data_IF_639777901409
#
_entry.id   IF_639777901409
#
_cell.length_a   1.000
_cell.length_b   1.000
_cell.length_c   1.000
_cell.angle_alpha   90.00
_cell.angle_beta   90.00
_cell.angle_gamma   90.00
#
_symmetry.space_group_name_H-M   'P 1'
#
loop_
_entity.id
_entity.type
_entity.pdbx_description
1 polymer ?
#
# COMPACT_ATOMS: atom_id res chain seq x y z
N UNK A 1 -49.66 4.45 -0.35
CA UNK A 1 -48.71 5.91 -0.51
C UNK A 1 -47.25 5.77 0.09
N UNK A 2 -46.67 5.22 -0.70
CA UNK A 2 -45.23 5.39 0.17
C UNK A 2 -44.32 6.58 -0.10
N UNK A 3 -44.24 7.61 1.05
CA UNK A 3 -43.38 9.01 0.68
C UNK A 3 -41.54 8.13 0.63
N UNK A 4 -41.20 8.79 -0.25
CA UNK A 4 -40.25 8.83 -0.79
C UNK A 4 -39.00 9.48 0.11
N UNK A 5 -38.75 8.98 1.27
CA UNK A 5 -37.36 9.75 1.65
C UNK A 5 -36.20 9.55 0.99
N UNK A 6 -36.00 11.10 0.45
CA UNK A 6 -34.50 11.72 -0.29
C UNK A 6 -33.54 11.23 0.99
N UNK A 7 -32.67 10.25 0.67
CA UNK A 7 -31.19 10.20 1.51
C UNK A 7 -30.16 11.42 1.12
N UNK A 8 -30.15 12.35 1.28
CA UNK A 8 -28.93 13.32 0.92
C UNK A 8 -27.73 12.76 1.14
N UNK A 9 -26.91 12.39 0.41
CA UNK A 9 -25.81 11.86 0.08
C UNK A 9 -24.44 12.74 0.82
N UNK A 10 -24.87 13.99 1.37
CA UNK A 10 -23.49 15.04 1.49
C UNK A 10 -23.22 14.96 2.73
N UNK A 11 -22.77 13.60 3.58
CA UNK A 11 -21.42 13.22 4.18
C UNK A 11 -20.41 12.89 4.04
N UNK A 12 -19.55 13.34 2.85
CA UNK A 12 -18.56 13.29 2.44
C UNK A 12 -17.39 13.84 3.71
N UNK A 13 -17.32 12.93 4.72
CA UNK A 13 -16.36 13.19 5.58
C UNK A 13 -14.16 13.21 4.98
N UNK A 14 -13.91 14.08 4.34
CA UNK A 14 -12.58 14.27 4.05
C UNK A 14 -11.94 13.77 5.61
N UNK A 15 -11.45 12.96 5.72
CA UNK A 15 -9.93 12.77 6.84
C UNK A 15 -9.00 13.72 6.35
N UNK A 16 -8.94 15.12 7.13
CA UNK A 16 -7.28 15.83 6.45
C UNK A 16 -7.55 17.10 6.86
N UNK A 17 -8.81 17.44 8.15
CA UNK A 17 -8.36 19.09 8.52
C UNK A 17 -7.25 18.70 9.66
N UNK A 18 -6.19 19.17 9.21
CA UNK A 18 -5.35 20.35 9.85
C UNK A 18 -6.17 20.43 11.33
N UNK A 19 -4.80 20.70 12.88
CA UNK A 19 -5.03 21.21 13.68
C UNK A 19 -3.83 22.35 13.52
N UNK A 20 -4.73 23.24 13.19
CA UNK A 20 -4.85 24.62 13.68
C UNK A 20 -4.28 24.69 15.13
N UNK A 21 -3.00 24.60 16.23
CA UNK A 21 -2.08 24.90 17.00
C UNK A 21 -2.03 26.17 17.23
N UNK A 22 -2.96 26.91 17.58
CA UNK A 22 -2.64 28.29 17.62
C UNK A 22 -2.00 28.48 18.77
N UNK A 23 -0.94 27.70 19.25
CA UNK A 23 0.21 28.08 19.98
C UNK A 23 0.39 29.48 20.83
N UNK A 24 -0.62 30.41 21.27
CA UNK A 24 -0.28 31.38 22.02
C UNK A 24 1.20 32.11 22.56
N UNK A 25 1.83 32.89 22.02
CA UNK A 25 3.26 32.96 22.45
C UNK A 25 3.17 34.13 23.49
N UNK A 26 3.07 33.88 24.17
CA UNK A 26 3.91 34.81 25.34
C UNK A 26 4.87 35.24 25.60
N UNK A 27 5.00 36.32 25.06
CA UNK A 27 6.40 37.26 25.39
C UNK A 27 6.02 37.58 26.51
N UNK A 28 7.46 37.59 27.41
CA UNK A 28 8.31 37.87 28.12
C UNK A 28 10.11 37.69 28.01
N UNK A 29 10.25 38.90 28.28
CA UNK A 29 11.58 39.37 28.22
C UNK A 29 12.81 38.78 29.40
N UNK A 30 13.98 38.38 28.68
CA UNK A 30 14.80 38.11 29.70
C UNK A 30 16.49 38.79 28.50
N UNK A 31 16.55 39.86 28.71
CA UNK A 31 18.01 39.97 28.55
C UNK A 31 19.12 38.97 29.45
N UNK A 32 20.14 38.08 28.98
CA UNK A 32 21.53 38.19 29.49
C UNK A 32 22.18 37.72 28.32
N UNK A 33 23.23 38.45 27.71
CA UNK A 33 24.11 38.55 27.30
C UNK A 33 24.84 37.53 27.68
N UNK A 34 25.21 36.53 27.10
CA UNK A 34 26.59 35.22 27.86
C UNK A 34 27.84 35.76 26.78
N UNK A 35 28.18 36.39 26.58
CA UNK A 35 29.48 36.28 26.08
C UNK A 35 30.52 35.06 26.22
N UNK A 36 30.51 34.43 24.97
CA UNK A 36 31.67 33.53 25.48
C UNK A 36 33.17 33.99 24.52
N UNK A 37 34.03 33.99 25.56
CA UNK A 37 35.25 34.59 25.35
C UNK A 37 35.98 33.93 24.34
N UNK A 38 36.44 34.36 23.29
CA UNK A 38 37.35 34.06 22.24
C UNK A 38 38.21 34.07 22.85
N UNK A 39 39.17 32.81 22.85
CA UNK A 39 40.27 32.45 24.00
C UNK A 39 41.18 32.96 22.60
N UNK A 40 41.83 33.77 22.16
CA UNK A 40 42.77 34.17 21.21
C UNK A 40 44.07 33.49 22.48
N UNK A 41 44.75 32.43 21.56
CA UNK A 41 45.97 32.35 22.45
C UNK A 41 46.91 32.26 20.99
N UNK A 42 47.61 33.72 21.35
CA UNK A 42 48.96 33.72 20.30
C UNK A 42 50.50 33.46 20.96
N UNK A 43 50.41 31.95 21.03
CA UNK A 43 51.89 31.49 21.42
C UNK A 43 52.77 31.48 20.44
N UNK A 44 53.66 32.96 20.23
CA UNK A 44 54.66 32.81 19.21
C UNK A 44 55.68 31.71 20.14
N UNK A 45 56.47 30.82 19.79
CA UNK A 45 57.55 30.32 20.30
C UNK A 45 58.47 29.51 19.33
N UNK A 46 59.18 29.92 18.58
CA UNK A 46 60.72 29.40 18.56
C UNK A 46 60.65 28.21 18.18
N UNK A 47 61.32 28.13 17.05
CA UNK A 47 62.34 27.12 16.24
C UNK A 47 62.87 25.97 17.39
N UNK A 48 63.00 24.76 17.14
CA UNK A 48 63.43 23.61 17.44
C UNK A 48 63.49 22.37 16.22
N UNK A 49 64.13 22.27 15.56
CA UNK A 49 64.63 21.59 14.40
C UNK A 49 64.30 19.75 15.29
N UNK A 50 63.18 19.21 15.44
CA UNK A 50 63.21 17.85 15.80
C UNK A 50 62.42 17.08 14.84
N UNK A 51 62.70 16.48 14.18
CA UNK A 51 62.30 16.01 12.80
C UNK A 51 61.14 14.54 13.92
N UNK A 52 60.00 14.91 14.19
CA UNK A 52 58.92 13.92 15.00
C UNK A 52 58.36 13.67 13.98
N UNK A 53 58.60 11.99 14.16
CA UNK A 53 57.72 10.96 13.44
C UNK A 53 56.81 11.12 13.55
N UNK A 54 55.61 11.52 12.51
CA UNK A 54 54.36 11.76 12.38
C UNK A 54 53.24 10.50 12.21
N UNK A 55 53.21 10.11 13.63
CA UNK A 55 52.25 8.88 13.58
C UNK A 55 51.15 8.85 13.40
N UNK A 56 49.87 8.62 12.25
CA UNK A 56 48.38 9.07 11.82
C UNK A 56 48.02 8.92 13.03
N UNK A 57 47.59 10.23 13.05
CA UNK A 57 46.78 10.38 14.44
C UNK A 57 45.01 9.62 14.04
N UNK A 58 44.84 8.21 14.68
CA UNK A 58 43.56 7.89 14.33
C UNK A 58 42.41 9.31 14.48
N UNK A 59 42.14 9.08 13.42
CA UNK A 59 40.67 9.95 13.23
C UNK A 59 39.76 9.85 14.21
N UNK A 60 39.75 10.16 16.10
CA UNK A 60 38.44 10.03 16.41
C UNK A 60 37.14 10.43 16.17
N UNK A 61 36.66 8.80 15.50
CA UNK A 61 35.15 9.09 15.06
C UNK A 61 34.12 10.23 16.62
N UNK A 62 33.81 11.16 16.28
CA UNK A 62 32.97 11.49 17.78
C UNK A 62 31.87 10.87 17.62
N UNK A 63 31.38 10.34 19.27
CA UNK A 63 30.23 9.24 19.41
C UNK A 63 29.13 9.62 18.83
N UNK A 64 28.60 11.10 18.74
CA UNK A 64 27.55 11.10 17.69
C UNK A 64 27.66 10.70 16.03
N UNK A 65 28.52 10.80 15.32
CA UNK A 65 28.69 10.52 14.49
C UNK A 65 28.43 8.85 13.71
N UNK A 66 29.11 8.00 15.33
CA UNK A 66 28.27 6.74 15.29
C UNK A 66 26.96 6.44 15.46
N UNK A 67 26.00 7.04 16.13
CA UNK A 67 24.73 7.26 16.55
C UNK A 67 24.42 7.41 15.28
N UNK A 68 24.36 8.27 14.81
CA UNK A 68 23.58 9.21 13.36
C UNK A 68 24.33 8.26 12.08
N UNK A 69 25.03 7.15 12.23
CA UNK A 69 25.82 6.59 11.29
C UNK A 69 24.73 5.10 11.40
N UNK A 70 24.68 4.79 12.71
CA UNK A 70 23.56 3.62 13.13
C UNK A 70 22.03 3.61 12.67
N UNK A 71 21.60 5.34 13.01
CA UNK A 71 20.07 5.05 13.15
C UNK A 71 20.18 4.99 11.03
N UNK A 72 20.98 5.81 10.50
CA UNK A 72 20.99 6.05 9.11
C UNK A 72 20.60 4.53 8.86
N UNK A 73 21.91 3.51 9.02
CA UNK A 73 21.89 2.15 8.13
C UNK A 73 20.34 1.87 8.80
N UNK A 74 19.78 1.68 10.30
CA UNK A 74 18.59 1.13 10.56
C UNK A 74 17.31 1.69 9.80
N UNK A 75 17.39 2.87 9.42
CA UNK A 75 16.17 3.86 8.58
C UNK A 75 16.58 2.86 7.04
N UNK A 76 17.48 2.51 6.81
CA UNK A 76 18.05 1.83 5.25
C UNK A 76 17.20 0.59 5.48
N UNK A 77 17.76 -0.28 6.19
CA UNK A 77 17.18 -1.40 6.57
C UNK A 77 15.36 -1.57 6.70
N UNK A 78 15.08 -0.94 7.49
CA UNK A 78 13.38 -1.03 7.49
C UNK A 78 12.62 -0.19 6.10
N UNK A 79 13.44 0.91 5.77
CA UNK A 79 12.58 1.62 4.32
C UNK A 79 12.74 0.14 3.24
N UNK A 80 14.25 -0.84 3.05
CA UNK A 80 14.36 -1.54 2.23
C UNK A 80 13.63 -2.85 2.47
N UNK A 81 12.52 -3.38 3.91
CA UNK A 81 11.93 -4.07 3.98
C UNK A 81 10.57 -3.85 4.09
N UNK A 82 10.09 -2.22 3.83
CA UNK A 82 9.07 -1.56 4.05
C UNK A 82 8.62 -1.96 2.45
N UNK A 83 9.41 -1.21 1.55
CA UNK A 83 9.49 -1.47 0.15
C UNK A 83 9.20 -3.31 -0.11
N UNK A 84 10.39 -3.94 0.09
CA UNK A 84 10.07 -5.61 -0.39
C UNK A 84 8.73 -5.78 0.13
N UNK A 85 8.05 -5.35 1.36
CA UNK A 85 6.90 -6.00 1.93
C UNK A 85 5.54 -5.70 1.18
N UNK A 86 6.29 -3.92 0.11
CA UNK A 86 4.85 -3.54 -0.30
C UNK A 86 4.99 -4.21 -1.85
N UNK A 87 5.88 -4.74 -2.36
CA UNK A 87 5.84 -5.51 -3.40
C UNK A 87 5.58 -6.87 -3.45
N UNK A 88 5.85 -7.32 -2.40
CA UNK A 88 5.04 -8.58 -2.28
C UNK A 88 3.78 -8.35 -2.29
N UNK A 89 2.92 -8.01 -1.51
CA UNK A 89 1.44 -7.22 -1.32
C UNK A 89 1.15 -7.23 -3.14
N UNK A 90 1.80 -6.49 -3.80
CA UNK A 90 1.14 -5.98 -5.25
C UNK A 90 1.31 -7.50 -6.09
N UNK A 91 2.55 -8.25 -5.73
CA UNK A 91 2.54 -9.51 -6.92
C UNK A 91 1.73 -10.18 -5.83
N UNK A 92 1.33 -10.41 -4.64
CA UNK A 92 -0.16 -11.68 -4.57
C UNK A 92 -1.19 -10.80 -5.01
N UNK A 93 -1.69 -9.38 -5.22
CA UNK A 93 -2.87 -8.91 -5.32
C UNK A 93 -2.90 -9.38 -7.11
N UNK A 94 -1.85 -9.32 -7.88
CA UNK A 94 -2.15 -9.29 -9.21
C UNK A 94 -2.34 -11.05 -9.28
N UNK A 95 -1.34 -11.93 -8.69
CA UNK A 95 -2.02 -13.47 -8.86
C UNK A 95 -3.19 -13.68 -8.36
N UNK A 96 -4.03 -13.18 -7.31
CA UNK A 96 -5.04 -13.41 -7.22
C UNK A 96 -5.93 -12.55 -8.01
N UNK A 97 -5.66 -11.84 -8.46
CA UNK A 97 -6.65 -11.49 -9.62
C UNK A 97 -6.22 -11.86 -11.13
N UNK A 98 -5.27 -12.54 -11.47
CA UNK A 98 -5.10 -13.63 -12.33
C UNK A 98 -5.94 -14.82 -12.58
N UNK A 99 -5.56 -15.35 -11.44
CA UNK A 99 -6.41 -17.02 -10.80
C UNK A 99 -8.03 -16.62 -11.08
N UNK A 100 -8.46 -15.55 -10.01
CA UNK A 100 -10.09 -14.60 -10.57
C UNK A 100 -10.79 -15.00 -11.99
N UNK A 101 -9.68 -14.15 -13.10
CA UNK A 101 -9.65 -14.02 -14.62
C UNK A 101 -9.75 -15.23 -14.73
N UNK A 102 -8.44 -16.51 -14.75
CA UNK A 102 -8.71 -17.91 -15.41
C UNK A 102 -10.10 -18.54 -15.38
N UNK A 103 -10.08 -18.36 -13.66
CA UNK A 103 -11.28 -19.20 -13.25
C UNK A 103 -12.77 -19.07 -14.16
N UNK A 104 -12.70 -17.67 -14.16
CA UNK A 104 -13.92 -16.58 -14.96
C UNK A 104 -13.88 -17.32 -16.44
N UNK A 105 -12.65 -17.47 -17.04
CA UNK A 105 -12.41 -17.91 -18.38
C UNK A 105 -12.73 -19.31 -18.48
N UNK A 106 -12.22 -20.37 -17.04
CA UNK A 106 -12.72 -21.58 -17.90
C UNK A 106 -14.09 -21.53 -17.28
N UNK A 107 -14.66 -21.21 -16.32
CA UNK A 107 -16.41 -21.39 -16.88
C UNK A 107 -17.03 -20.69 -17.37
N UNK A 108 -16.77 -20.01 -18.43
CA UNK A 108 -17.47 -19.33 -19.35
C UNK A 108 -16.65 -20.21 -20.70
N UNK A 109 -15.79 -20.82 -20.93
CA UNK A 109 -15.72 -22.25 -21.63
C UNK A 109 -16.65 -23.43 -21.31
N UNK A 110 -16.60 -23.83 -20.30
CA UNK A 110 -17.57 -24.91 -19.83
C UNK A 110 -18.69 -24.69 -20.12
N UNK A 111 -19.28 -23.67 -20.13
CA UNK A 111 -20.88 -22.87 -20.38
C UNK A 111 -21.09 -22.61 -21.98
N UNK A 112 -20.27 -22.41 -22.74
CA UNK A 112 -20.24 -22.99 -24.68
C UNK A 112 -20.07 -24.10 -24.75
N UNK A 113 -19.17 -24.82 -24.46
CA UNK A 113 -19.17 -26.18 -24.52
C UNK A 113 -20.31 -27.19 -24.39
N UNK A 114 -21.28 -26.25 -22.85
CA UNK A 114 -22.56 -26.90 -22.48
C UNK A 114 -23.72 -26.85 -23.48
N UNK A 115 -23.19 -26.02 -24.08
CA UNK A 115 -24.53 -25.28 -25.54
C UNK A 115 -25.20 -23.52 -24.79
N UNK A 116 -24.28 -22.98 -23.82
CA UNK A 116 -24.80 -21.49 -24.01
C UNK A 116 -24.07 -20.72 -24.89
N UNK A 117 -24.38 -20.46 -26.30
CA UNK A 117 -23.84 -19.82 -27.20
C UNK A 117 -23.79 -18.19 -26.86
N UNK A 118 -23.08 -17.87 -27.52
CA UNK A 118 -22.81 -16.32 -27.23
C UNK A 118 -24.02 -15.46 -27.90
N UNK A 119 -24.77 -14.70 -27.13
CA UNK A 119 -26.38 -13.97 -27.72
C UNK A 119 -27.11 -14.95 -27.28
N UNK A 120 -26.91 -15.85 -26.24
CA UNK A 120 -28.33 -16.34 -25.58
C UNK A 120 -28.36 -16.09 -24.23
N UNK A 121 -29.47 -16.21 -23.75
CA UNK A 121 -29.98 -15.78 -22.33
C UNK A 121 -29.51 -16.86 -21.34
N UNK A 122 -28.14 -17.58 -21.77
CA UNK A 122 -27.66 -18.57 -20.94
C UNK A 122 -26.46 -18.12 -20.76
N UNK A 123 -25.72 -17.39 -21.65
CA UNK A 123 -24.97 -16.72 -21.57
C UNK A 123 -24.63 -15.75 -21.00
N UNK A 124 -25.36 -14.75 -21.73
CA UNK A 124 -25.72 -13.60 -20.62
C UNK A 124 -25.96 -14.04 -19.16
N UNK A 125 -26.88 -14.74 -19.15
CA UNK A 125 -26.74 -15.03 -17.23
C UNK A 125 -25.66 -15.83 -16.69
N UNK A 126 -24.48 -16.74 -17.45
CA UNK A 126 -23.17 -16.84 -16.90
C UNK A 126 -22.61 -15.56 -16.97
N UNK A 127 -22.45 -14.97 -17.75
CA UNK A 127 -21.92 -13.44 -17.61
C UNK A 127 -21.41 -13.13 -16.43
N UNK A 128 -23.13 -12.81 -15.91
CA UNK A 128 -23.17 -12.75 -14.73
C UNK A 128 -23.39 -12.77 -13.54
N UNK A 129 -23.44 -14.77 -13.17
CA UNK A 129 -22.83 -15.30 -12.36
C UNK A 129 -21.63 -15.68 -11.97
N UNK A 130 -20.41 -15.56 -12.97
CA UNK A 130 -19.58 -16.05 -12.70
C UNK A 130 -18.73 -14.73 -12.35
N UNK A 131 -18.78 -13.57 -11.89
CA UNK A 131 -18.50 -12.56 -11.18
C UNK A 131 -17.98 -12.87 -9.54
N UNK A 132 -19.52 -13.79 -9.36
CA UNK A 132 -19.39 -14.49 -7.93
C UNK A 132 -18.14 -15.47 -7.97
N UNK A 133 -17.68 -15.72 -6.74
CA UNK A 133 -16.90 -16.79 -6.85
C UNK A 133 -17.59 -18.49 -6.38
N UNK A 134 -18.75 -18.06 -5.59
CA UNK A 134 -19.60 -18.74 -5.15
C UNK A 134 -20.37 -20.02 -6.33
N UNK A 135 -20.85 -18.78 -7.10
CA UNK A 135 -21.37 -18.93 -8.62
C UNK A 135 -20.44 -20.22 -9.11
N UNK A 136 -19.49 -19.78 -9.57
CA UNK A 136 -18.38 -20.30 -10.06
C UNK A 136 -17.76 -21.54 -9.42
N UNK A 137 -17.39 -21.78 -8.39
CA UNK A 137 -17.26 -23.17 -7.51
C UNK A 137 -18.49 -23.65 -7.70
N UNK A 138 -20.31 -23.47 -7.73
CA UNK A 138 -21.08 -24.40 -7.85
C UNK A 138 -21.30 -25.01 -9.04
N UNK A 139 -20.85 -23.82 -10.16
CA UNK A 139 -20.90 -24.63 -11.64
C UNK A 139 -19.83 -25.48 -12.07
N UNK A 140 -19.04 -25.38 -11.65
CA UNK A 140 -17.57 -26.43 -11.58
C UNK A 140 -17.77 -27.35 -11.19
N UNK A 141 -18.65 -27.74 -9.79
CA UNK A 141 -19.04 -29.13 -9.54
C UNK A 141 -19.95 -30.02 -10.36
N UNK A 142 -20.64 -29.33 -11.06
CA UNK A 142 -21.55 -29.96 -12.16
C UNK A 142 -20.50 -30.49 -12.98
N UNK A 143 -20.47 -32.22 -13.47
CA UNK A 143 -19.66 -33.02 -14.24
C UNK A 143 -20.14 -32.80 -15.21
N UNK A 144 -21.59 -32.54 -15.48
CA UNK A 144 -21.92 -33.14 -17.45
C UNK A 144 -22.39 -31.89 -17.88
N UNK A 145 -22.50 -31.86 -19.01
CA UNK A 145 -22.80 -30.94 -20.15
C UNK A 145 -23.97 -30.18 -19.98
N UNK A 146 -24.85 -31.23 -20.04
CA UNK A 146 -26.37 -30.69 -19.66
C UNK A 146 -26.68 -30.39 -18.35
N UNK A 147 -26.04 -30.87 -17.31
CA UNK A 147 -26.39 -30.42 -16.18
C UNK A 147 -26.22 -28.58 -15.59
N UNK A 148 -24.97 -28.40 -16.65
CA UNK A 148 -24.23 -26.94 -16.66
C UNK A 148 -25.44 -26.19 -17.55
N UNK A 149 -26.26 -26.92 -18.31
CA UNK A 149 -27.06 -26.00 -19.33
C UNK A 149 -27.99 -25.72 -18.17
N UNK A 150 -29.00 -26.88 -17.81
CA UNK A 150 -30.17 -26.35 -17.19
C UNK A 150 -30.08 -25.96 -15.80
N UNK A 151 -28.72 -25.68 -15.39
CA UNK A 151 -28.24 -24.78 -14.40
C UNK A 151 -28.72 -23.59 -14.93
N UNK A 152 -27.51 -23.18 -15.79
CA UNK A 152 -28.34 -21.70 -16.30
C UNK A 152 -29.63 -21.30 -16.86
N UNK A 153 -29.99 -22.18 -17.82
CA UNK A 153 -31.66 -22.62 -17.84
C UNK A 153 -32.72 -22.03 -16.21
N UNK A 154 -32.16 -22.79 -15.34
CA UNK A 154 -33.05 -22.35 -14.19
C UNK A 154 -32.36 -20.86 -13.77
N UNK A 155 -31.37 -20.16 -13.56
CA UNK A 155 -31.13 -19.20 -13.25
C UNK A 155 -31.63 -18.16 -14.05
N UNK A 156 -31.36 -18.02 -15.41
CA UNK A 156 -32.72 -17.66 -16.72
C UNK A 156 -34.16 -17.10 -16.11
N UNK A 157 -34.49 -18.34 -15.77
CA UNK A 157 -36.12 -18.47 -15.14
C UNK A 157 -36.36 -17.86 -13.59
N UNK A 158 -35.62 -18.11 -13.02
CA UNK A 158 -35.20 -17.02 -12.08
C UNK A 158 -35.13 -15.16 -11.86
N UNK A 159 -34.47 -15.12 -13.14
CA UNK A 159 -34.78 -13.78 -12.99
C UNK A 159 -35.24 -12.90 -14.54
N UNK A 160 -36.22 -14.40 -15.15
CA UNK A 160 -36.71 -13.87 -15.91
C UNK A 160 -35.94 -13.17 -17.40
N UNK A 161 -35.10 -13.71 -17.02
CA UNK A 161 -34.46 -13.14 -18.81
C UNK A 161 -34.56 -14.13 -19.79
N UNK A 162 -35.10 -13.87 -20.89
CA UNK A 162 -35.54 -15.02 -22.01
C UNK A 162 -34.55 -14.73 -23.43
#
# INVERSE_FOLDING_TARGET
MFERTAVDGSTSCVAGEQMDDEGDIGEEGGDEADVTPLSVSNNKRSSNNTVTVISPKKKIRSPMMRIMKGMYEEMKETNAAAQKAMQDKVVQAEKVLQEKKDSITKCMSLAVESGAFEGSAEHFMADTLFVKEEHRQVFLTITTSPGRLAFLKRWCRAKNVE
#
